data_IF_580009850257
#
_entry.id   IF_580009850257
#
_cell.length_a   1.000
_cell.length_b   1.000
_cell.length_c   1.000
_cell.angle_alpha   90.00
_cell.angle_beta   90.00
_cell.angle_gamma   90.00
#
_symmetry.space_group_name_H-M   'P 1'
#
loop_
_entity.id
_entity.type
_entity.pdbx_description
1 polymer ?
#
# COMPACT_ATOMS: atom_id res chain seq x y z
N UNK A 1 13.33 -2.99 -12.44
CA UNK A 1 11.98 -3.14 -13.23
C UNK A 1 11.61 -4.49 -13.47
N UNK A 2 10.05 -4.88 -12.85
CA UNK A 2 10.03 -6.42 -13.73
C UNK A 2 9.00 -6.56 -14.86
N UNK A 3 8.47 -5.75 -15.66
CA UNK A 3 8.02 -5.32 -17.21
C UNK A 3 8.32 -3.16 -17.09
N UNK A 4 8.02 -3.07 -18.25
CA UNK A 4 7.97 -1.61 -18.89
C UNK A 4 7.19 -0.85 -17.94
N UNK A 5 6.67 -1.06 -17.17
CA UNK A 5 5.39 -0.26 -16.56
C UNK A 5 5.60 -0.56 -15.01
N UNK A 6 5.93 -1.62 -14.60
CA UNK A 6 6.32 -2.41 -12.91
C UNK A 6 7.34 -1.68 -12.75
N UNK A 7 7.77 -1.54 -11.44
CA UNK A 7 9.34 -1.99 -10.57
C UNK A 7 8.69 -2.12 -9.09
N UNK A 8 9.36 -2.87 -8.59
CA UNK A 8 9.36 -2.91 -7.16
C UNK A 8 11.26 -2.78 -6.32
N UNK A 9 10.76 -2.49 -5.23
CA UNK A 9 11.99 -1.79 -4.36
C UNK A 9 11.02 -2.51 -3.06
N UNK A 10 11.98 -3.75 -2.67
CA UNK A 10 11.88 -3.94 -1.47
C UNK A 10 12.65 -3.46 -0.14
N UNK A 11 12.07 -2.95 0.76
CA UNK A 11 13.34 -2.81 1.99
C UNK A 11 12.70 -3.19 3.15
N UNK A 12 13.34 -3.55 3.86
CA UNK A 12 13.35 -4.53 4.93
C UNK A 12 12.09 -5.69 4.82
N UNK A 13 11.02 -5.41 5.11
CA UNK A 13 9.72 -6.27 5.47
C UNK A 13 8.75 -5.80 4.84
N UNK A 14 9.01 -4.69 3.63
CA UNK A 14 7.92 -3.87 3.22
C UNK A 14 7.90 -3.65 1.47
N UNK A 15 7.37 -4.28 0.44
CA UNK A 15 7.73 -4.44 -0.61
C UNK A 15 6.85 -2.48 -1.48
N UNK A 16 7.77 -2.00 -1.88
CA UNK A 16 7.37 -0.24 -2.82
C UNK A 16 7.26 -0.84 -3.79
N UNK A 17 5.88 -0.17 -4.55
CA UNK A 17 5.98 -0.41 -5.86
C UNK A 17 5.67 1.20 -6.73
N UNK A 18 6.45 0.75 -7.91
CA UNK A 18 6.20 1.93 -8.61
C UNK A 18 5.87 1.30 -9.95
N UNK A 19 4.91 2.52 -10.65
CA UNK A 19 3.92 2.24 -11.69
C UNK A 19 3.78 2.89 -12.50
N UNK A 20 4.40 2.74 -14.00
CA UNK A 20 4.65 4.32 -14.67
C UNK A 20 3.99 3.97 -15.97
N UNK A 21 3.71 4.85 -16.47
CA UNK A 21 2.80 5.27 -17.78
C UNK A 21 3.55 6.78 -18.60
N UNK A 22 4.12 6.53 -19.74
CA UNK A 22 4.53 7.33 -19.92
C UNK A 22 5.37 8.49 -18.86
N UNK A 23 5.21 9.87 -18.94
CA UNK A 23 6.09 10.73 -17.99
C UNK A 23 5.08 10.54 -16.15
N UNK A 24 4.61 9.93 -16.22
CA UNK A 24 3.99 9.68 -15.24
C UNK A 24 3.93 8.37 -14.37
N UNK A 25 4.93 8.35 -12.84
CA UNK A 25 4.98 7.54 -11.96
C UNK A 25 4.47 7.47 -11.17
N UNK A 26 3.58 6.53 -10.83
CA UNK A 26 2.72 6.58 -8.98
C UNK A 26 3.69 5.42 -8.21
N UNK A 27 3.73 6.22 -6.85
CA UNK A 27 4.31 5.24 -6.02
C UNK A 27 3.34 4.44 -5.19
N UNK A 28 3.20 3.33 -4.84
CA UNK A 28 2.31 2.66 -3.72
C UNK A 28 2.89 1.89 -2.84
N UNK A 29 2.66 2.58 -1.50
CA UNK A 29 3.31 2.78 -0.42
C UNK A 29 4.50 3.42 -0.57
N UNK A 30 5.45 3.63 0.75
CA UNK A 30 6.28 4.60 0.71
C UNK A 30 7.59 3.70 1.97
N UNK A 31 7.28 2.47 2.03
CA UNK A 31 8.61 1.97 2.95
C UNK A 31 8.98 2.54 4.62
N UNK A 32 9.35 1.58 4.87
CA UNK A 32 9.98 2.09 5.96
C UNK A 32 11.69 3.35 6.07
N UNK A 33 12.49 2.56 5.58
CA UNK A 33 13.56 3.76 5.60
C UNK A 33 13.92 4.25 4.56
N UNK A 34 13.28 5.53 4.37
CA UNK A 34 13.67 6.46 3.09
C UNK A 34 14.88 6.75 3.12
N UNK A 35 16.12 6.51 3.64
CA UNK A 35 17.63 6.81 3.06
C UNK A 35 17.93 5.22 2.19
N UNK A 36 17.61 3.99 2.25
CA UNK A 36 17.83 2.76 1.32
C UNK A 36 16.47 3.26 0.39
N UNK A 37 15.49 3.51 0.50
CA UNK A 37 14.17 3.73 -0.28
C UNK A 37 14.72 4.48 -1.43
N UNK A 38 15.71 6.25 -1.25
CA UNK A 38 15.94 6.73 -2.35
C UNK A 38 17.43 5.92 -2.88
N UNK A 39 18.22 5.45 -2.41
CA UNK A 39 19.25 5.30 -2.99
C UNK A 39 18.84 3.71 -4.16
N UNK A 40 17.99 2.79 -3.50
CA UNK A 40 17.17 1.73 -4.46
C UNK A 40 16.62 2.58 -5.45
N UNK A 41 15.61 3.57 -5.59
CA UNK A 41 15.00 4.06 -6.49
C UNK A 41 16.13 4.93 -7.66
N UNK A 42 17.22 5.44 -6.70
CA UNK A 42 18.58 5.77 -8.16
C UNK A 42 19.11 4.15 -8.77
N UNK A 43 18.99 3.31 -8.13
CA UNK A 43 19.37 2.00 -9.31
C UNK A 43 17.92 1.87 -10.50
N UNK A 44 17.39 2.35 -10.14
CA UNK A 44 15.41 2.23 -11.00
C UNK A 44 15.41 3.45 -11.94
N UNK A 45 16.15 4.29 -12.10
CA UNK A 45 16.62 5.48 -12.63
C UNK A 45 15.60 6.53 -12.31
N UNK A 46 14.58 5.97 -11.10
CA UNK A 46 13.36 7.12 -10.54
C UNK A 46 14.16 7.81 -9.62
N UNK A 47 14.18 9.60 -9.83
CA UNK A 47 14.43 10.61 -9.26
C UNK A 47 13.16 10.60 -8.45
N UNK A 48 13.19 10.88 -6.79
CA UNK A 48 12.21 10.71 -5.92
C UNK A 48 11.88 11.90 -6.03
N UNK A 49 12.55 13.11 -6.38
CA UNK A 49 11.66 14.84 -6.41
C UNK A 49 10.77 14.13 -7.51
N UNK A 50 10.24 13.78 -8.30
CA UNK A 50 9.05 13.31 -9.60
C UNK A 50 8.20 12.99 -8.69
N UNK A 51 8.28 11.95 -8.24
CA UNK A 51 7.16 11.55 -7.40
C UNK A 51 5.74 12.53 -6.97
N UNK A 52 5.07 12.62 -7.66
CA UNK A 52 3.50 13.35 -7.49
C UNK A 52 2.44 12.58 -6.53
N UNK A 53 2.32 11.25 -6.60
CA UNK A 53 1.16 10.53 -6.25
C UNK A 53 1.73 9.49 -5.33
N UNK A 54 1.10 9.42 -4.56
CA UNK A 54 1.53 7.85 -3.86
C UNK A 54 0.65 7.38 -3.09
N UNK A 55 0.26 6.20 -3.36
CA UNK A 55 -1.23 5.37 -3.15
C UNK A 55 -0.82 4.48 -2.24
N UNK A 56 -1.45 4.85 -0.77
CA UNK A 56 -1.12 3.94 0.74
C UNK A 56 -2.41 3.16 0.69
N UNK A 57 -1.68 2.37 1.04
CA UNK A 57 -2.29 0.96 1.60
C UNK A 57 -3.33 0.84 2.96
N UNK A 58 -2.51 1.55 3.77
CA UNK A 58 -2.49 1.28 4.72
C UNK A 58 -1.32 1.99 5.73
N UNK A 59 -1.42 2.62 6.99
CA UNK A 59 -1.04 3.20 7.88
C UNK A 59 0.32 2.77 8.86
N UNK A 60 0.38 1.77 8.63
CA UNK A 60 1.85 0.77 9.61
C UNK A 60 3.15 1.80 9.22
N UNK A 61 3.78 2.09 9.65
CA UNK A 61 5.31 2.04 9.68
C UNK A 61 6.06 1.89 8.39
N UNK A 62 6.12 0.88 8.11
CA UNK A 62 6.52 -0.10 6.71
C UNK A 62 6.09 0.28 5.15
N UNK A 63 4.84 1.09 5.59
CA UNK A 63 4.05 1.90 4.30
C UNK A 63 4.30 3.07 4.16
N UNK A 64 4.42 3.66 5.50
CA UNK A 64 3.91 5.29 5.03
C UNK A 64 5.91 6.07 5.97
N UNK A 65 6.60 5.29 6.11
CA UNK A 65 7.86 5.61 7.11
C UNK A 65 8.74 7.01 5.96
N UNK A 66 8.59 6.83 4.67
CA UNK A 66 9.33 7.84 3.93
C UNK A 66 8.26 9.22 3.89
N UNK A 67 7.11 9.45 3.98
CA UNK A 67 6.73 10.52 4.30
C UNK A 67 5.87 10.67 5.65
N UNK A 68 6.30 10.47 6.96
CA UNK A 68 6.48 10.50 8.26
C UNK A 68 6.79 11.80 8.47
N UNK A 69 6.31 12.81 9.00
CA UNK A 69 6.09 14.24 9.49
C UNK A 69 7.57 14.39 10.04
N UNK A 70 8.18 13.36 10.17
CA UNK A 70 9.97 13.67 11.02
C UNK A 70 10.96 12.86 9.93
N UNK A 71 10.42 12.57 9.05
CA UNK A 71 10.90 12.08 7.77
C UNK A 71 12.02 13.34 6.73
N UNK A 72 12.99 13.28 6.10
CA UNK A 72 13.85 13.94 5.28
C UNK A 72 13.17 14.72 4.51
N UNK A 73 11.68 13.96 4.11
CA UNK A 73 10.55 15.22 3.32
C UNK A 73 11.07 14.87 1.76
N UNK A 74 11.62 13.88 1.57
CA UNK A 74 11.84 12.90 -0.03
C UNK A 74 10.67 13.63 -0.92
N UNK A 75 9.59 13.14 -0.23
CA UNK A 75 8.42 12.76 -1.19
C UNK A 75 7.06 14.35 -0.58
N UNK A 76 7.81 15.55 -0.16
CA UNK A 76 6.76 16.47 0.72
C UNK A 76 5.37 17.07 -0.64
N UNK A 77 6.35 16.91 -1.46
CA UNK A 77 5.43 17.53 -3.18
C UNK A 77 4.12 16.59 -3.36
N UNK A 78 4.90 15.12 -2.77
CA UNK A 78 3.57 14.03 -3.32
C UNK A 78 2.32 14.54 -3.00
N UNK A 79 0.95 14.54 -2.98
CA UNK A 79 -0.06 14.15 -2.59
C UNK A 79 -0.17 12.68 -2.37
N UNK A 80 -0.54 12.37 -1.37
CA UNK A 80 -1.11 10.57 -0.60
C UNK A 80 -2.64 10.78 -1.31
N UNK A 81 -3.37 9.10 -1.67
CA UNK A 81 -4.33 9.28 -1.82
C UNK A 81 -4.44 7.63 -0.60
N UNK A 82 -5.25 7.88 0.64
CA UNK A 82 -5.58 6.95 1.46
C UNK A 82 -6.88 6.98 1.70
N UNK A 83 -7.17 5.71 2.00
CA UNK A 83 -8.38 4.62 2.83
C UNK A 83 -8.99 6.37 3.50
N UNK A 84 -10.44 6.87 3.51
CA UNK A 84 -11.00 7.58 4.37
C UNK A 84 -10.95 7.21 6.05
N UNK A 85 -11.11 5.37 5.86
CA UNK A 85 -11.29 5.19 7.21
C UNK A 85 -9.96 4.69 8.00
N UNK A 86 -8.73 4.85 7.36
CA UNK A 86 -7.42 4.66 7.41
C UNK A 86 -7.04 6.06 7.94
N UNK A 87 -7.45 7.00 7.29
CA UNK A 87 -7.22 8.74 7.73
C UNK A 87 -7.24 8.94 8.85
N UNK A 88 -8.30 7.82 9.63
CA UNK A 88 -8.90 8.40 11.44
C UNK A 88 -7.46 7.64 12.06
N UNK A 89 -6.77 7.09 11.74
CA UNK A 89 -5.10 6.53 12.37
C UNK A 89 -4.84 7.61 12.45
N UNK A 90 -4.37 8.27 10.98
CA UNK A 90 -3.43 9.25 10.78
C UNK A 90 -3.57 10.47 11.47
N UNK A 91 -4.93 10.92 11.59
CA UNK A 91 -5.62 11.73 12.44
C UNK A 91 -5.52 12.18 13.85
N UNK A 92 -5.50 10.60 14.28
CA UNK A 92 -4.94 10.15 15.99
C UNK A 92 -6.50 9.75 16.10
N UNK A 93 -7.70 9.68 15.58
CA UNK A 93 -9.17 9.84 15.83
C UNK A 93 -9.19 7.75 16.43
N UNK A 94 -8.53 7.12 15.53
CA UNK A 94 -8.87 6.16 16.22
C UNK A 94 -6.96 5.36 16.65
N UNK A 95 -6.87 4.50 17.05
CA UNK A 95 -5.37 4.20 17.84
C UNK A 95 -5.16 2.41 16.75
N UNK A 96 -3.69 2.18 16.38
CA UNK A 96 -3.58 1.03 15.54
C UNK A 96 -3.52 0.29 16.90
N UNK A 97 -3.85 -1.15 16.96
CA UNK A 97 -3.82 -2.26 17.86
C UNK A 97 -3.30 -3.62 17.02
N UNK A 98 -2.48 -4.64 17.86
CA UNK A 98 -1.68 -5.45 17.27
C UNK A 98 -2.11 -6.52 18.30
N UNK A 99 -1.30 -7.71 17.81
CA UNK A 99 -0.96 -8.44 19.35
C UNK A 99 -2.29 -8.92 19.63
N UNK A 100 -3.45 -9.13 18.71
CA UNK A 100 -5.37 -9.28 19.15
C UNK A 100 -5.25 -7.86 20.11
N UNK A 101 -5.10 -6.93 20.00
CA UNK A 101 -5.80 -5.79 20.79
C UNK A 101 -4.49 -5.18 21.90
N UNK A 102 -3.89 -6.14 22.18
CA UNK A 102 -2.88 -5.82 23.40
C UNK A 102 -1.72 -4.85 23.29
N UNK A 103 -1.62 -4.67 22.20
CA UNK A 103 -0.17 -3.48 21.45
C UNK A 103 -0.60 -1.92 21.20
N UNK A 104 -0.60 -0.89 21.56
CA UNK A 104 -1.14 0.15 20.68
C UNK A 104 0.26 0.60 19.90
N UNK A 105 0.41 0.73 19.03
CA UNK A 105 1.03 1.39 17.70
C UNK A 105 1.20 2.91 18.35
N UNK A 106 2.47 3.53 17.76
CA UNK A 106 2.48 4.78 17.88
C UNK A 106 1.86 5.37 16.70
N UNK A 107 1.25 7.01 17.15
CA UNK A 107 1.07 7.61 16.23
C UNK A 107 1.83 8.05 15.26
N UNK A 108 1.10 7.82 13.87
CA UNK A 108 2.50 8.31 12.59
C UNK A 108 1.49 9.53 12.21
N UNK A 109 2.02 10.54 11.72
CA UNK A 109 1.91 11.90 11.70
C UNK A 109 2.05 12.13 10.25
N UNK A 110 1.32 12.75 9.07
CA UNK A 110 1.99 12.67 7.68
C UNK A 110 0.92 14.41 7.79
N UNK A 111 2.36 15.21 7.37
CA UNK A 111 2.04 17.03 6.63
C UNK A 111 1.23 16.58 5.17
N UNK A 112 1.62 15.96 4.09
CA UNK A 112 1.36 15.88 3.14
C UNK A 112 0.13 15.79 2.38
N UNK A 113 -0.44 16.55 1.46
CA UNK A 113 -1.83 16.86 1.26
C UNK A 113 -2.35 15.46 0.85
N UNK A 114 -3.70 15.34 1.87
CA UNK A 114 -4.46 13.90 1.63
C UNK A 114 -5.90 14.08 0.51
N UNK A 115 -5.70 13.30 -0.50
CA UNK A 115 -7.16 12.66 -1.14
C UNK A 115 -7.60 11.56 0.10
N UNK A 116 -8.84 11.76 0.07
CA UNK A 116 -9.56 10.69 1.05
C UNK A 116 -10.57 9.66 0.18
N UNK A 117 -10.01 8.46 -0.33
CA UNK A 117 -10.51 7.59 -0.75
C UNK A 117 -11.68 6.75 -0.03
N UNK A 118 -13.03 6.06 -1.14
CA UNK A 118 -13.81 5.39 -0.92
C UNK A 118 -13.97 4.20 -1.18
N UNK A 119 -14.74 2.91 -0.82
CA UNK A 119 -14.89 1.58 -1.18
C UNK A 119 -15.69 1.92 -2.85
N UNK A 120 -15.26 1.37 -3.65
CA UNK A 120 -15.37 1.29 -5.36
C UNK A 120 -14.81 2.69 -5.97
N UNK A 121 -14.26 3.34 -5.25
CA UNK A 121 -13.94 4.66 -6.14
C UNK A 121 -13.19 4.26 -7.24
N UNK A 122 -13.40 5.06 -8.45
CA UNK A 122 -12.34 5.02 -9.53
C UNK A 122 -12.22 6.48 -9.99
N UNK A 123 -10.72 6.25 -10.15
CA UNK A 123 -10.35 7.76 -10.68
C UNK A 123 -9.06 7.83 -12.04
N UNK A 124 -8.64 8.30 -12.22
CA UNK A 124 -7.33 8.76 -13.30
C UNK A 124 -6.33 9.87 -12.68
N UNK A 125 -5.08 9.44 -13.04
CA UNK A 125 -4.21 9.96 -13.00
C UNK A 125 -3.42 9.81 -13.96
N UNK A 126 -3.11 10.86 -14.68
CA UNK A 126 -2.60 11.11 -16.26
C UNK A 126 -2.87 10.05 -16.82
N UNK A 127 -3.95 9.61 -17.38
CA UNK A 127 -4.44 8.18 -18.15
C UNK A 127 -3.90 7.08 -17.44
N UNK A 128 -3.56 6.95 -15.82
CA UNK A 128 -3.30 5.85 -15.28
C UNK A 128 -4.68 5.74 -14.54
N UNK A 129 -5.79 4.51 -15.03
CA UNK A 129 -6.89 4.26 -14.06
C UNK A 129 -6.90 3.51 -13.07
N UNK A 130 -7.32 4.37 -11.84
CA UNK A 130 -6.91 3.17 -10.53
C UNK A 130 -8.69 2.92 -10.30
N UNK A 131 -8.71 1.69 -9.50
CA UNK A 131 -9.91 1.21 -8.76
C UNK A 131 -9.84 1.18 -6.97
N UNK A 132 -10.15 1.51 -6.54
CA UNK A 132 -9.59 1.07 -4.77
C UNK A 132 -11.31 0.39 -4.63
N UNK A 133 -10.53 0.05 -3.69
CA UNK A 133 -11.02 -1.45 -2.87
C UNK A 133 -10.89 -1.52 -1.10
N UNK A 134 -12.03 -1.00 -0.49
CA UNK A 134 -11.79 -1.70 1.13
C UNK A 134 -11.46 -2.93 1.10
N UNK A 135 -10.90 -2.97 1.94
CA UNK A 135 -10.42 -4.35 2.40
C UNK A 135 -10.11 -4.72 4.08
N UNK A 136 -10.76 -4.29 4.87
CA UNK A 136 -10.43 -4.36 6.06
C UNK A 136 -10.33 -5.34 6.91
N UNK A 137 -9.71 -5.32 7.68
CA UNK A 137 -9.02 -6.88 8.51
C UNK A 137 -7.53 -6.87 9.45
N UNK A 138 -6.76 -6.40 8.35
CA UNK A 138 -5.23 -5.80 8.84
C UNK A 138 -5.68 -4.54 9.32
N UNK A 139 -5.64 -3.59 9.02
CA UNK A 139 -6.18 -2.45 9.57
C UNK A 139 -7.29 -2.58 9.00
N UNK A 140 -8.51 -1.34 10.01
CA UNK A 140 -10.32 -0.90 9.51
C UNK A 140 -10.08 -0.55 8.35
N UNK A 141 -9.21 0.52 7.92
CA UNK A 141 -9.22 1.37 6.27
C UNK A 141 -8.33 0.54 5.16
N UNK A 142 -8.13 -0.46 5.64
CA UNK A 142 -7.02 -0.75 4.53
C UNK A 142 -7.77 -0.82 2.81
N UNK A 143 -6.67 -0.13 2.04
CA UNK A 143 -7.09 -0.35 1.06
C UNK A 143 -6.29 -1.10 0.03
N UNK A 144 -7.16 -1.82 -1.19
CA UNK A 144 -6.34 -2.86 -2.51
C UNK A 144 -6.88 -1.72 -3.41
N UNK A 145 -5.58 -1.37 -4.24
CA UNK A 145 -5.41 -0.78 -5.54
C UNK A 145 -5.39 -1.62 -7.22
N UNK A 146 -6.69 -1.58 -7.77
CA UNK A 146 -6.39 -1.84 -8.85
C UNK A 146 -6.18 -0.86 -10.26
N UNK A 147 -4.86 -1.13 -10.59
CA UNK A 147 -4.19 -0.31 -11.75
C UNK A 147 -4.17 -0.66 -13.41
N UNK A 148 -4.84 0.09 -14.17
CA UNK A 148 -5.57 -0.06 -15.48
C UNK A 148 -5.82 -2.11 -15.34
N UNK A 149 -6.62 -1.57 -14.93
CA UNK A 149 -7.79 -2.81 -14.69
C UNK A 149 -6.32 -4.34 -15.07
N UNK A 150 -5.08 -4.32 -14.28
CA UNK A 150 -4.28 -5.37 -14.98
C UNK A 150 -3.18 -5.34 -13.44
N UNK A 151 -2.46 -4.76 -12.79
CA UNK A 151 -2.21 -4.71 -11.69
C UNK A 151 -2.67 -4.97 -9.98
N UNK A 152 -3.03 -5.47 -9.73
CA UNK A 152 -3.40 -5.85 -7.91
C UNK A 152 -2.53 -5.59 -7.01
N UNK A 153 -2.44 -4.29 -6.01
CA UNK A 153 -1.54 -4.11 -5.08
C UNK A 153 -2.48 -4.37 -4.19
N UNK A 154 -2.08 -5.39 -3.12
CA UNK A 154 -3.11 -5.97 -1.92
C UNK A 154 -2.07 -5.37 -0.75
N UNK A 155 -1.23 -4.59 -0.93
CA UNK A 155 -1.01 -4.54 0.93
C UNK A 155 -0.50 -5.73 1.64
N UNK A 156 -0.96 -5.55 2.79
CA UNK A 156 -1.12 -6.65 4.05
C UNK A 156 -2.11 -7.16 4.14
N UNK A 157 -2.95 -7.27 3.09
CA UNK A 157 -4.02 -7.96 2.82
C UNK A 157 -3.68 -9.69 3.00
N UNK A 158 -2.73 -10.04 2.58
CA UNK A 158 -2.63 -11.43 1.94
C UNK A 158 -0.86 -11.28 1.40
N UNK A 159 -0.18 -12.52 2.00
CA UNK A 159 0.61 -12.69 2.19
C UNK A 159 1.22 -13.74 0.90
N UNK A 160 2.49 -14.07 0.30
CA UNK A 160 2.83 -15.07 -0.30
C UNK A 160 3.78 -15.86 1.07
N UNK A 161 3.13 -16.81 1.08
CA UNK A 161 4.65 -17.88 1.88
C UNK A 161 5.54 -18.56 1.54
N UNK A 162 6.53 -18.97 1.76
CA UNK A 162 7.44 -19.85 1.66
C UNK A 162 7.47 -21.15 1.33
N UNK A 163 6.08 -21.65 1.59
CA UNK A 163 5.68 -22.84 1.05
C UNK A 163 4.88 -22.54 -0.47
N UNK A 164 4.47 -21.48 -1.06
CA UNK A 164 3.77 -21.10 -2.04
C UNK A 164 2.20 -20.78 -1.71
N UNK A 165 1.63 -21.05 -0.56
CA UNK A 165 0.50 -20.90 0.33
C UNK A 165 0.07 -19.17 0.54
N UNK A 166 -0.93 -18.72 0.35
CA UNK A 166 -1.33 -17.12 0.97
C UNK A 166 -1.76 -17.69 2.30
N UNK A 167 -1.39 -16.47 2.53
CA UNK A 167 -1.38 -16.18 4.59
C UNK A 167 -1.69 -14.88 4.64
N UNK A 168 -1.57 -14.59 6.09
CA UNK A 168 -1.30 -13.50 6.18
C UNK A 168 -1.11 -13.58 8.12
N UNK A 169 -0.51 -12.06 8.46
CA UNK A 169 0.02 -12.29 10.00
C UNK A 169 -1.00 -11.86 11.07
N UNK A 170 -2.01 -12.40 11.54
CA UNK A 170 -2.45 -12.79 12.06
C UNK A 170 -2.21 -11.48 13.55
N UNK A 171 -1.32 -11.82 14.35
CA UNK A 171 -0.62 -10.87 15.21
C UNK A 171 -0.78 -9.83 15.03
N UNK A 172 -1.03 -9.09 13.73
CA UNK A 172 -0.68 -7.84 12.91
C UNK A 172 -2.55 -7.31 12.64
N UNK A 173 -3.21 -8.46 12.47
CA UNK A 173 -4.42 -8.02 11.83
C UNK A 173 -5.22 -7.71 13.19
N UNK A 174 -6.31 -6.39 13.22
CA UNK A 174 -7.13 -5.81 14.08
C UNK A 174 -8.10 -6.68 14.25
N UNK A 175 -8.73 -7.31 12.85
CA UNK A 175 -9.80 -8.38 12.95
C UNK A 175 -9.75 -9.53 12.17
N UNK A 176 -8.94 -11.12 12.10
CA UNK A 176 -8.93 -12.10 11.38
C UNK A 176 -9.95 -12.64 10.29
N UNK A 177 -10.91 -12.25 11.37
CA UNK A 177 -11.93 -12.98 10.61
C UNK A 177 -13.06 -11.87 9.68
N UNK A 178 -12.53 -10.79 9.54
CA UNK A 178 -13.00 -10.04 9.09
C UNK A 178 -12.07 -9.84 7.39
N UNK A 179 -10.67 -10.03 7.72
CA UNK A 179 -9.53 -9.69 7.04
C UNK A 179 -9.99 -11.21 5.79
N UNK A 180 -10.47 -12.30 6.28
CA UNK A 180 -10.77 -13.33 5.35
C UNK A 180 -11.90 -13.21 4.92
N UNK A 181 -13.10 -12.30 5.44
CA UNK A 181 -14.17 -12.17 4.92
C UNK A 181 -13.91 -11.24 3.64
N UNK A 182 -13.58 -10.30 4.17
CA UNK A 182 -12.92 -8.91 3.02
C UNK A 182 -12.31 -9.39 1.53
N UNK A 183 -11.77 -10.10 1.80
CA UNK A 183 -10.58 -10.95 0.89
C UNK A 183 -11.62 -11.76 0.04
N UNK A 184 -12.55 -12.13 0.72
CA UNK A 184 -13.42 -13.21 -0.29
C UNK A 184 -14.56 -12.06 -1.34
N UNK A 185 -14.48 -10.99 -0.34
CA UNK A 185 -15.95 -10.22 -1.06
C UNK A 185 -15.13 -9.78 -2.43
N UNK A 186 -13.78 -9.44 -2.35
CA UNK A 186 -12.90 -8.44 -3.39
C UNK A 186 -12.63 -9.81 -4.80
N UNK A 187 -12.38 -10.89 -4.18
CA UNK A 187 -12.59 -12.00 -5.09
C UNK A 187 -13.56 -12.52 -5.66
N UNK A 188 -14.77 -12.31 -5.32
CA UNK A 188 -16.15 -12.51 -5.48
C UNK A 188 -16.23 -10.99 -6.71
N UNK A 189 -15.94 -9.79 -6.66
CA UNK A 189 -16.11 -9.35 -7.30
C UNK A 189 -15.26 -8.89 -8.46
N UNK A 190 -14.33 -9.19 -8.41
CA UNK A 190 -13.19 -9.35 -9.41
C UNK A 190 -14.11 -10.48 -10.59
N UNK A 191 -14.01 -11.30 -10.14
CA UNK A 191 -14.80 -12.49 -10.56
C UNK A 191 -16.11 -12.33 -11.41
N UNK A 192 -16.88 -11.63 -10.68
CA UNK A 192 -18.20 -10.97 -11.85
C UNK A 192 -17.76 -10.01 -12.45
N UNK A 193 -16.82 -9.63 -12.54
CA UNK A 193 -16.35 -8.72 -13.59
C UNK A 193 -15.39 -9.17 -15.15
N UNK A 194 -14.86 -10.77 -14.55
CA UNK A 194 -14.09 -11.31 -15.36
C UNK A 194 -12.80 -10.88 -15.17
N UNK A 195 -12.27 -9.82 -14.08
CA UNK A 195 -10.87 -9.42 -14.24
C UNK A 195 -9.93 -10.48 -13.11
N UNK A 196 -8.81 -10.90 -13.96
CA UNK A 196 -7.76 -11.74 -13.24
C UNK A 196 -6.10 -11.12 -13.46
N UNK A 197 -6.69 -10.14 -12.23
CA UNK A 197 -5.21 -9.36 -12.43
C UNK A 197 -3.83 -10.13 -11.79
N UNK A 198 -2.93 -9.14 -11.79
CA UNK A 198 -1.75 -10.02 -11.48
C UNK A 198 -1.51 -9.21 -9.85
N UNK A 199 -1.14 -10.36 -9.12
CA UNK A 199 -1.23 -9.79 -7.55
C UNK A 199 -0.14 -9.67 -7.89
N UNK A 200 0.59 -8.67 -6.64
CA UNK A 200 1.56 -8.17 -6.11
C UNK A 200 1.32 -8.00 -4.60
N UNK A 201 2.08 -9.26 -4.08
CA UNK A 201 1.87 -9.15 -3.08
C UNK A 201 3.32 -8.94 -2.52
N UNK A 202 2.90 -9.13 -0.99
CA UNK A 202 4.05 -9.23 0.17
C UNK A 202 4.51 -10.27 0.58
N UNK A 203 5.98 -10.95 0.04
CA UNK A 203 6.37 -12.35 0.59
C UNK A 203 7.23 -12.32 1.84
N UNK A 204 6.90 -13.55 2.61
CA UNK A 204 7.30 -13.50 4.19
C UNK A 204 8.61 -13.90 4.18
N UNK A 205 9.34 -14.13 2.57
CA UNK A 205 10.61 -14.29 2.68
C UNK A 205 11.59 -13.23 2.80
N UNK A 206 11.97 -13.34 3.48
CA UNK A 206 13.12 -12.69 3.70
C UNK A 206 14.43 -13.57 3.34
N UNK A 207 14.51 -14.34 2.02
CA UNK A 207 15.41 -14.58 1.70
C UNK A 207 16.40 -13.61 0.90
N UNK A 208 17.65 -13.54 1.72
CA UNK A 208 19.08 -13.12 0.96
C UNK A 208 19.49 -12.10 0.02
#
# INVERSE_FOLDING_TARGET
WVDEHFACVREWVANIFFYRKGDTTIMIDAGYNYGRLEEKMGWLGIDPSSIRHILITHQDTDHVGAVEADSPGLFRKAKLYVGETENRYLTGEVRRKVIYHLYKLPQVTIRNEKVLLHDGEAFEIDGIRIECFLVPGHTWGHMVYLIDGKYLFTGDTIWLGADGGYSFISALAEDNRLAVRSLAELEAKLEARKLHPICLLYTSDAAD
#
